data_IF_229899276364
#
_entry.id   IF_229899276364
#
_cell.length_a   1.000
_cell.length_b   1.000
_cell.length_c   1.000
_cell.angle_alpha   90.00
_cell.angle_beta   90.00
_cell.angle_gamma   90.00
#
_symmetry.space_group_name_H-M   'P 1'
#
loop_
_entity.id
_entity.type
_entity.pdbx_description
1 polymer ?
#
# COMPACT_ATOMS: atom_id res chain seq x y z
N UNK A 1 -23.68 -12.76 -19.92
CA UNK A 1 -25.26 -13.83 -19.10
C UNK A 1 -26.02 -12.83 -18.80
N UNK A 2 -27.17 -12.57 -19.60
CA UNK A 2 -28.21 -11.23 -19.35
C UNK A 2 -28.74 -11.92 -18.08
N UNK A 3 -29.05 -11.38 -16.51
CA UNK A 3 -30.00 -11.83 -15.56
C UNK A 3 -31.35 -11.66 -15.89
N UNK A 4 -32.10 -12.35 -16.64
CA UNK A 4 -33.37 -12.14 -17.13
C UNK A 4 -34.15 -11.25 -15.63
N UNK A 5 -34.06 -10.50 -15.58
CA UNK A 5 -34.86 -9.95 -14.45
C UNK A 5 -36.19 -10.33 -14.32
N UNK A 6 -36.60 -11.13 -13.26
CA UNK A 6 -38.05 -11.97 -12.85
C UNK A 6 -38.66 -10.84 -12.03
N UNK A 7 -40.07 -10.20 -12.96
CA UNK A 7 -40.22 -9.37 -12.39
C UNK A 7 -41.41 -10.40 -11.26
N UNK A 8 -40.81 -10.55 -10.41
CA UNK A 8 -41.65 -11.12 -9.15
C UNK A 8 -43.10 -10.74 -8.51
N UNK A 9 -42.94 -8.82 -9.15
CA UNK A 9 -44.30 -8.15 -8.70
C UNK A 9 -45.40 -8.47 -9.06
N UNK A 10 -45.25 -9.17 -10.66
CA UNK A 10 -46.57 -9.69 -11.45
C UNK A 10 -47.25 -10.83 -11.25
N UNK A 11 -46.74 -11.61 -9.87
CA UNK A 11 -47.21 -13.01 -9.77
C UNK A 11 -48.71 -12.88 -8.49
N UNK A 12 -48.45 -11.57 -8.18
CA UNK A 12 -49.44 -11.20 -7.01
C UNK A 12 -50.56 -10.79 -7.49
N UNK A 13 -51.74 -11.70 -7.53
CA UNK A 13 -52.93 -10.73 -8.07
C UNK A 13 -53.13 -10.03 -6.89
N UNK A 14 -53.65 -8.38 -7.63
CA UNK A 14 -53.97 -7.28 -6.62
C UNK A 14 -55.37 -7.95 -5.33
N UNK A 15 -56.22 -9.00 -6.01
CA UNK A 15 -56.99 -9.31 -4.77
C UNK A 15 -56.50 -10.10 -4.22
N UNK A 16 -55.63 -10.99 -4.21
CA UNK A 16 -55.02 -11.51 -2.98
C UNK A 16 -53.95 -10.58 -2.05
N UNK A 17 -53.83 -9.83 -2.46
CA UNK A 17 -52.80 -8.76 -1.92
C UNK A 17 -54.17 -7.97 -0.85
N UNK A 18 -55.30 -7.78 -1.14
CA UNK A 18 -56.11 -7.28 -0.27
C UNK A 18 -56.68 -7.78 0.47
N UNK A 19 -56.42 -9.31 0.46
CA UNK A 19 -57.14 -10.52 1.39
C UNK A 19 -55.53 -10.31 2.37
N UNK A 20 -54.56 -10.37 2.29
CA UNK A 20 -53.63 -10.60 3.51
C UNK A 20 -53.82 -10.03 4.49
N UNK A 21 -53.67 -10.49 5.70
CA UNK A 21 -53.16 -9.64 6.89
C UNK A 21 -52.23 -8.82 7.34
N UNK A 22 -52.61 -7.58 8.01
CA UNK A 22 -51.57 -6.70 7.98
C UNK A 22 -49.95 -6.94 8.49
N UNK A 23 -49.99 -8.17 9.54
CA UNK A 23 -49.01 -8.59 9.40
C UNK A 23 -48.16 -9.12 8.32
N UNK A 24 -48.59 -10.02 7.69
CA UNK A 24 -47.55 -10.64 6.77
C UNK A 24 -47.21 -9.00 5.66
N UNK A 25 -47.99 -8.03 5.68
CA UNK A 25 -47.69 -6.85 5.03
C UNK A 25 -46.54 -6.16 5.01
N UNK A 26 -46.16 -6.13 6.96
CA UNK A 26 -44.94 -5.42 7.74
C UNK A 26 -43.92 -6.37 7.64
N UNK A 27 -43.96 -7.57 7.04
CA UNK A 27 -42.78 -8.53 6.97
C UNK A 27 -42.18 -8.63 5.26
N UNK A 28 -43.45 -8.23 4.58
CA UNK A 28 -43.17 -8.11 2.95
C UNK A 28 -42.30 -6.66 2.64
N UNK A 29 -43.07 -6.06 3.60
CA UNK A 29 -42.26 -4.65 3.37
C UNK A 29 -40.98 -4.12 3.52
N UNK A 30 -40.90 -5.07 5.30
CA UNK A 30 -39.43 -5.24 5.81
C UNK A 30 -38.61 -5.99 4.80
N UNK A 31 -38.88 -7.04 4.28
CA UNK A 31 -38.22 -7.53 3.59
C UNK A 31 -37.66 -6.96 2.01
N UNK A 32 -38.98 -5.86 1.30
CA UNK A 32 -38.75 -5.38 0.16
C UNK A 32 -37.22 -4.28 0.39
N UNK A 33 -37.55 -3.39 1.75
CA UNK A 33 -36.38 -2.37 2.36
C UNK A 33 -34.73 -3.51 2.52
N UNK A 34 -34.91 -4.42 2.82
CA UNK A 34 -33.77 -5.60 2.94
C UNK A 34 -33.12 -6.02 1.84
N UNK A 35 -34.43 -6.19 0.52
CA UNK A 35 -33.31 -6.30 -0.48
C UNK A 35 -32.74 -4.85 -1.39
N UNK A 36 -33.18 -4.13 -1.04
CA UNK A 36 -33.35 -2.95 -1.56
C UNK A 36 -31.79 -2.55 -0.85
N UNK A 37 -31.64 -2.60 0.57
CA UNK A 37 -30.42 -2.42 0.89
C UNK A 37 -29.48 -3.07 0.84
N UNK A 38 -29.54 -4.24 0.40
CA UNK A 38 -28.54 -5.31 -0.19
C UNK A 38 -28.11 -4.72 -1.74
N UNK A 39 -29.10 -4.65 -2.70
CA UNK A 39 -29.00 -4.33 -4.05
C UNK A 39 -28.16 -3.08 -3.97
N UNK A 40 -28.17 -2.24 -3.32
CA UNK A 40 -27.10 -0.49 -3.13
C UNK A 40 -25.67 -1.05 -2.30
N UNK A 41 -25.70 -2.13 -1.61
CA UNK A 41 -24.70 -2.78 -0.89
C UNK A 41 -23.59 -3.44 -2.36
N UNK A 42 -24.29 -4.56 -2.58
CA UNK A 42 -23.79 -5.20 -4.01
C UNK A 42 -23.07 -4.08 -5.00
N UNK A 43 -24.13 -3.11 -5.79
CA UNK A 43 -24.10 -1.98 -6.42
C UNK A 43 -22.23 -1.17 -5.64
N UNK A 44 -22.34 -0.92 -4.35
CA UNK A 44 -21.29 -0.45 -4.24
C UNK A 44 -20.00 -1.22 -4.38
N UNK A 45 -20.05 -2.61 -3.74
CA UNK A 45 -19.13 -3.43 -3.72
C UNK A 45 -18.02 -3.85 -5.04
N UNK A 46 -19.42 -3.86 -6.21
CA UNK A 46 -19.49 -4.14 -7.57
C UNK A 46 -17.77 -2.68 -8.28
N UNK A 47 -18.73 -1.50 -7.95
CA UNK A 47 -18.16 -0.28 -8.38
C UNK A 47 -16.71 -0.27 -8.27
N UNK A 48 -16.25 -0.77 -6.45
CA UNK A 48 -14.78 -0.50 -5.58
C UNK A 48 -14.04 -1.78 -6.22
N UNK A 49 -14.76 -2.67 -6.76
CA UNK A 49 -14.03 -3.88 -7.33
C UNK A 49 -13.53 -3.42 -8.67
N UNK A 50 -14.04 -2.55 -9.59
CA UNK A 50 -13.98 -2.09 -10.81
C UNK A 50 -12.90 -1.35 -10.79
N UNK A 51 -12.73 -0.38 -10.09
CA UNK A 51 -12.16 0.96 -9.65
C UNK A 51 -10.66 -0.15 -9.34
N UNK A 52 -10.51 -0.54 -8.18
CA UNK A 52 -9.59 -1.50 -8.25
C UNK A 52 -9.05 -2.54 -8.97
N UNK A 53 -9.53 -3.15 -9.76
CA UNK A 53 -9.06 -3.85 -10.68
C UNK A 53 -8.55 -2.86 -12.03
N UNK A 54 -8.95 -1.46 -12.25
CA UNK A 54 -8.13 -0.68 -13.12
C UNK A 54 -6.99 0.14 -12.49
N UNK A 55 -7.16 0.03 -11.57
CA UNK A 55 -6.07 0.56 -10.47
C UNK A 55 -4.92 -0.35 -10.56
N UNK A 56 -4.77 -1.90 -10.77
CA UNK A 56 -4.19 -3.29 -10.68
C UNK A 56 -3.81 -3.24 -11.81
N UNK A 57 -4.49 -3.17 -12.46
CA UNK A 57 -4.15 -3.30 -13.73
C UNK A 57 -3.50 -2.29 -14.92
N UNK A 58 -3.31 -0.73 -14.43
CA UNK A 58 -2.79 0.12 -14.53
C UNK A 58 -0.99 -0.11 -13.68
N UNK A 59 -0.05 -0.09 -15.04
CA UNK A 59 1.59 -0.45 -14.95
C UNK A 59 2.19 0.83 -15.50
N UNK A 60 3.80 0.89 -15.34
CA UNK A 60 4.10 1.54 -15.97
C UNK A 60 4.66 0.97 -17.38
N UNK A 61 4.58 -0.38 -17.43
CA UNK A 61 4.46 -0.82 -18.70
C UNK A 61 3.29 -0.97 -20.10
N UNK A 62 2.11 -0.74 -19.17
CA UNK A 62 1.16 -0.74 -20.29
C UNK A 62 0.60 0.75 -20.00
N UNK A 63 1.20 1.69 -19.73
CA UNK A 63 0.92 2.78 -19.82
C UNK A 63 1.57 4.04 -19.86
N UNK A 64 2.13 5.22 -19.76
CA UNK A 64 2.90 6.20 -20.08
C UNK A 64 3.38 6.58 -18.58
N UNK A 65 2.82 5.94 -17.82
CA UNK A 65 3.28 6.81 -16.19
C UNK A 65 4.29 5.77 -15.64
N UNK A 66 5.49 7.07 -15.03
CA UNK A 66 6.64 6.33 -14.72
C UNK A 66 6.85 5.30 -14.21
N UNK A 67 8.10 4.32 -13.83
CA UNK A 67 8.24 3.12 -13.01
C UNK A 67 8.26 3.42 -11.45
N UNK A 68 8.22 4.64 -11.05
CA UNK A 68 7.88 5.28 -9.77
C UNK A 68 6.35 4.91 -9.28
N UNK A 69 5.42 5.27 -10.32
CA UNK A 69 4.43 5.46 -9.99
C UNK A 69 3.48 3.64 -9.57
N UNK A 70 4.30 2.77 -10.16
CA UNK A 70 4.09 0.91 -10.03
C UNK A 70 3.70 0.83 -8.36
N UNK A 71 2.86 0.09 -7.66
CA UNK A 71 2.72 -0.16 -6.30
C UNK A 71 4.12 -1.23 -5.99
N UNK A 72 4.79 -1.25 -4.61
CA UNK A 72 5.19 -2.13 -3.93
C UNK A 72 5.14 -3.42 -4.67
N UNK A 73 6.40 -4.31 -4.60
CA UNK A 73 5.92 -5.42 -5.64
C UNK A 73 5.42 -5.76 -7.11
N UNK A 74 4.64 -5.08 -7.59
CA UNK A 74 4.85 -4.88 -8.83
C UNK A 74 5.84 -4.77 -10.15
N UNK A 75 7.24 -4.69 -9.38
CA UNK A 75 8.04 -4.74 -10.19
C UNK A 75 8.65 -6.13 -10.35
N UNK A 76 8.64 -6.98 -11.30
CA UNK A 76 9.73 -8.55 -11.11
C UNK A 76 11.01 -7.99 -10.53
N UNK A 77 11.03 -8.80 -9.80
CA UNK A 77 12.63 -8.46 -8.68
C UNK A 77 13.46 -8.77 -9.81
N UNK A 78 14.04 -7.94 -10.11
CA UNK A 78 15.82 -7.92 -11.07
C UNK A 78 15.77 -9.03 -10.15
N UNK A 79 16.63 -10.07 -11.45
CA UNK A 79 17.47 -11.59 -11.11
C UNK A 79 18.47 -10.67 -10.43
N UNK A 80 18.95 -11.27 -8.77
CA UNK A 80 19.63 -10.37 -8.38
C UNK A 80 21.26 -10.93 -9.13
N UNK A 81 21.36 -9.98 -10.00
CA UNK A 81 22.96 -10.40 -10.78
C UNK A 81 23.97 -10.80 -9.54
N UNK A 82 24.11 -11.94 -9.93
CA UNK A 82 25.45 -12.71 -9.43
C UNK A 82 26.81 -12.01 -9.48
N UNK A 83 27.20 -11.23 -7.69
CA UNK A 83 27.63 -10.46 -7.29
C UNK A 83 29.02 -10.58 -8.46
N UNK A 84 29.43 -10.30 -9.34
CA UNK A 84 30.84 -10.49 -10.23
C UNK A 84 31.77 -10.76 -9.06
N UNK A 85 32.27 -11.81 -9.04
CA UNK A 85 33.75 -12.02 -8.24
C UNK A 85 35.10 -11.07 -8.90
N UNK A 86 34.47 -10.30 -10.03
CA UNK A 86 35.34 -9.25 -10.67
C UNK A 86 35.74 -8.22 -9.35
N UNK A 87 37.22 -8.42 -9.02
CA UNK A 87 37.62 -6.92 -7.92
C UNK A 87 37.47 -6.04 -8.60
N UNK A 88 36.68 -5.00 -8.42
CA UNK A 88 36.62 -3.93 -8.97
C UNK A 88 37.91 -2.89 -8.83
N UNK A 89 38.96 -3.60 -9.76
CA UNK A 89 40.12 -2.71 -9.94
C UNK A 89 40.10 -1.77 -9.88
N UNK A 90 40.17 -0.51 -9.08
CA UNK A 90 40.76 0.24 -9.63
C UNK A 90 41.78 0.55 -10.42
N UNK A 91 42.08 1.61 -11.66
CA UNK A 91 42.51 1.19 -12.90
C UNK A 91 44.53 0.87 -12.42
N UNK A 92 44.70 -0.19 -12.74
CA UNK A 92 46.03 -0.89 -12.63
C UNK A 92 46.96 0.43 -12.63
N UNK A 93 47.81 0.84 -11.64
CA UNK A 93 48.83 1.35 -12.33
C UNK A 93 48.47 2.52 -11.00
N UNK A 94 47.40 3.40 -10.83
CA UNK A 94 47.00 4.34 -9.62
C UNK A 94 46.91 4.18 -8.21
N UNK A 95 48.54 4.35 -7.53
CA UNK A 95 48.52 4.66 -5.99
C UNK A 95 47.09 5.60 -5.42
N UNK A 96 46.01 5.45 -5.47
CA UNK A 96 45.24 5.93 -4.32
C UNK A 96 45.46 7.12 -3.35
N UNK A 97 45.38 8.47 -3.91
CA UNK A 97 45.57 9.37 -3.17
C UNK A 97 45.23 9.74 -1.87
N UNK A 98 45.45 9.68 -1.00
CA UNK A 98 45.32 9.54 0.65
C UNK A 98 45.93 10.76 1.46
N UNK A 99 45.25 11.25 2.06
CA UNK A 99 45.92 11.94 3.51
C UNK A 99 46.15 11.33 4.37
N UNK A 100 47.41 10.94 4.78
CA UNK A 100 47.52 10.70 6.21
C UNK A 100 47.06 11.14 7.24
N UNK A 101 46.52 10.33 8.06
CA UNK A 101 45.79 11.37 9.70
C UNK A 101 47.28 12.14 10.43
N UNK A 102 47.12 13.30 10.65
CA UNK A 102 48.09 13.61 11.59
C UNK A 102 48.65 12.31 12.61
N UNK A 103 49.69 12.76 12.98
CA UNK A 103 50.47 11.50 13.97
C UNK A 103 49.79 11.77 15.54
N UNK A 104 49.30 10.86 16.21
CA UNK A 104 48.90 11.17 17.57
C UNK A 104 50.07 11.99 18.54
N UNK A 105 50.85 10.88 18.31
CA UNK A 105 52.25 11.41 19.07
C UNK A 105 52.19 13.50 18.76
N UNK A 106 52.02 13.88 18.01
CA UNK A 106 52.37 15.35 17.61
C UNK A 106 51.21 16.28 17.77
N UNK A 107 50.11 15.88 18.49
CA UNK A 107 49.00 16.51 18.96
C UNK A 107 49.12 16.83 20.37
N UNK A 108 49.19 18.02 21.03
CA UNK A 108 49.16 18.77 22.02
C UNK A 108 48.37 18.74 22.92
N UNK A 109 47.07 18.46 22.70
CA UNK A 109 46.29 18.03 23.79
C UNK A 109 44.81 17.01 22.63
N UNK A 110 44.32 16.10 22.94
CA UNK A 110 43.13 15.36 22.79
C UNK A 110 42.03 15.44 23.55
N UNK A 111 40.97 16.11 23.33
CA UNK A 111 39.69 16.65 23.48
C UNK A 111 38.85 15.64 23.46
N UNK A 112 38.17 14.79 24.40
CA UNK A 112 36.98 13.92 24.03
C UNK A 112 35.61 14.28 24.45
N UNK A 113 34.99 14.93 22.91
CA UNK A 113 33.65 15.51 22.88
C UNK A 113 32.61 14.76 23.00
N UNK A 114 31.65 14.94 23.90
CA UNK A 114 30.57 14.11 23.89
C UNK A 114 29.18 15.22 24.06
N UNK A 115 28.39 14.91 23.11
CA UNK A 115 27.52 16.04 23.45
C UNK A 115 26.30 15.55 24.20
N UNK A 116 25.84 16.73 25.50
CA UNK A 116 24.66 16.60 26.48
C UNK A 116 23.66 16.07 25.96
N UNK A 117 23.22 16.35 24.60
CA UNK A 117 21.79 16.22 24.14
C UNK A 117 22.02 15.80 23.00
N UNK A 118 20.66 15.38 22.28
CA UNK A 118 20.43 14.31 21.30
C UNK A 118 20.41 15.55 19.91
N UNK A 119 21.14 15.87 18.86
CA UNK A 119 20.76 16.89 17.85
C UNK A 119 19.19 17.01 16.82
N UNK A 120 18.50 15.37 17.29
CA UNK A 120 17.58 14.96 16.64
C UNK A 120 15.88 15.45 17.62
N UNK A 121 16.32 15.16 19.00
CA UNK A 121 14.96 15.29 19.79
C UNK A 121 15.45 16.08 21.22
N UNK A 122 16.30 16.50 20.76
CA UNK A 122 16.57 17.54 22.59
C UNK A 122 16.61 16.66 23.76
N UNK A 123 16.66 15.66 23.58
CA UNK A 123 16.75 14.18 24.95
C UNK A 123 18.45 14.51 25.51
N UNK A 124 18.38 14.46 26.79
CA UNK A 124 19.57 14.63 27.29
C UNK A 124 19.94 13.28 27.17
N UNK A 125 21.58 13.19 26.88
CA UNK A 125 22.41 11.94 26.74
C UNK A 125 22.96 11.90 27.83
N UNK A 126 23.00 10.96 28.68
CA UNK A 126 23.69 10.32 29.85
C UNK A 126 25.10 9.55 29.21
N UNK A 127 26.18 10.21 29.43
CA UNK A 127 27.19 9.41 29.48
C UNK A 127 27.60 8.75 30.62
N UNK A 128 27.47 7.10 30.26
CA UNK A 128 27.75 6.16 30.84
C UNK A 128 29.04 6.14 31.07
N UNK A 129 30.49 6.73 31.48
CA UNK A 129 31.85 6.34 31.90
C UNK A 129 32.08 5.28 32.62
N UNK A 130 32.17 4.02 32.43
CA UNK A 130 32.49 2.68 33.19
C UNK A 130 33.99 2.71 32.69
#
# INVERSE_FOLDING_TARGET
>A
MEQKRVNHLEQIPPEDWGKTPTSIKKVVEEMAQRIEQREQQLTKVLTVQEQLLEKINITSKNSSSPASSDLPGFGKKLPKKQKSCKKLEGQLGYQGNSRNLYPIKKLSSIIDYHPEECANCGATLVCLYL
#
